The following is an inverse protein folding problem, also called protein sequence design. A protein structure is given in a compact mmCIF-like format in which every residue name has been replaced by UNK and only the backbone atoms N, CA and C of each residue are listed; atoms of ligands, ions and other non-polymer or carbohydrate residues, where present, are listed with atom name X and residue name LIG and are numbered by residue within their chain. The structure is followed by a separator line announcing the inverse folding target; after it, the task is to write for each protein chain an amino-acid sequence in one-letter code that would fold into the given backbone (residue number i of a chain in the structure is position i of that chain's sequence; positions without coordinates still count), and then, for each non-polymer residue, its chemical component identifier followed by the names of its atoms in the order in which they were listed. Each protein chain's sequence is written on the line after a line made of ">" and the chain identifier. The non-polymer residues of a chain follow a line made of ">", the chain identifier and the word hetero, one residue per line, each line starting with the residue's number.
data_IF_425110954880
#
_entry.id   IF_425110954880
#
_cell.length_a   1.000
_cell.length_b   1.000
_cell.length_c   1.000
_cell.angle_alpha   90.00
_cell.angle_beta   90.00
_cell.angle_gamma   90.00
#
_symmetry.space_group_name_H-M   'P 1'
#
loop_
_entity.id
_entity.type
_entity.pdbx_description
1 polymer ?
#
# COMPACT_ATOMS: atom_id res chain seq x y z
N UNK A 1 -10.50 2.04 26.06
CA UNK A 1 -8.92 1.52 26.28
C UNK A 1 -8.62 0.86 24.83
N UNK A 2 -9.60 0.02 23.85
CA UNK A 2 -8.93 -0.90 22.53
C UNK A 2 -8.91 0.08 21.70
N UNK A 3 -8.94 1.64 21.33
CA UNK A 3 -9.21 2.28 20.66
C UNK A 3 -7.66 2.85 20.75
N UNK A 4 -7.28 3.36 22.20
CA UNK A 4 -6.43 3.66 22.41
C UNK A 4 -4.89 3.34 22.21
N UNK A 5 -5.31 1.78 22.34
CA UNK A 5 -4.01 1.01 22.02
C UNK A 5 -3.67 0.57 20.59
N UNK A 6 -5.07 0.84 19.89
CA UNK A 6 -4.83 0.23 18.49
C UNK A 6 -4.47 1.74 17.78
N UNK A 7 -4.40 2.86 17.96
CA UNK A 7 -4.47 4.06 17.72
C UNK A 7 -2.49 4.31 18.36
N UNK A 8 -2.16 3.73 19.42
CA UNK A 8 -0.98 3.78 19.69
C UNK A 8 0.60 3.25 18.52
N UNK A 9 -0.69 1.83 17.60
CA UNK A 9 0.16 1.66 16.56
C UNK A 9 0.01 1.91 15.26
N UNK A 10 -0.73 2.06 15.19
CA UNK A 10 -1.38 2.50 13.80
C UNK A 10 -1.90 4.21 13.66
N UNK A 11 -1.46 4.71 12.69
CA UNK A 11 -1.61 5.82 11.90
C UNK A 11 -2.83 5.84 11.33
N UNK A 12 -3.60 4.80 11.02
CA UNK A 12 -4.78 4.00 9.90
C UNK A 12 -6.13 4.70 10.49
N UNK A 13 -7.02 5.48 10.05
CA UNK A 13 -8.42 6.02 10.45
C UNK A 13 -8.76 4.18 11.13
N UNK A 14 -9.42 4.61 12.22
CA UNK A 14 -10.08 3.61 13.36
C UNK A 14 -11.32 3.54 12.63
N UNK A 15 -12.10 2.61 12.77
CA UNK A 15 -13.49 2.30 12.72
C UNK A 15 -13.94 1.16 13.75
N UNK A 16 -14.80 1.55 14.66
CA UNK A 16 -14.98 0.84 15.82
C UNK A 16 -16.46 0.07 15.47
N UNK A 17 -16.20 -1.25 15.78
CA UNK A 17 -17.44 -2.11 15.14
C UNK A 17 -18.13 -3.22 16.44
N UNK A 18 -18.66 -3.32 16.89
CA UNK A 18 -19.36 -4.58 17.86
C UNK A 18 -20.16 -5.42 16.96
N UNK A 19 -19.85 -6.60 17.15
CA UNK A 19 -19.85 -7.88 16.36
C UNK A 19 -20.77 -8.53 17.39
N UNK A 20 -21.52 -9.37 16.67
CA UNK A 20 -22.24 -10.42 17.57
C UNK A 20 -23.49 -9.69 17.83
N UNK A 21 -24.27 -8.91 17.60
CA UNK A 21 -25.12 -8.03 17.78
C UNK A 21 -26.55 -9.06 17.78
N UNK A 22 -26.79 -9.75 17.59
CA UNK A 22 -27.90 -10.51 17.41
C UNK A 22 -27.57 -11.88 18.76
N UNK A 23 -26.50 -11.58 19.91
CA UNK A 23 -27.11 -12.21 20.71
C UNK A 23 -27.96 -11.55 21.79
N UNK A 24 -29.08 -12.15 22.47
CA UNK A 24 -29.61 -11.18 23.86
C UNK A 24 -28.88 -10.64 24.89
N UNK A 25 -27.58 -11.79 24.89
CA UNK A 25 -26.61 -10.75 25.95
C UNK A 25 -26.06 -10.09 25.75
N UNK A 26 -25.92 -9.21 24.47
CA UNK A 26 -24.60 -8.17 23.71
C UNK A 26 -25.16 -7.12 24.58
N UNK A 27 -24.17 -6.33 25.44
CA UNK A 27 -24.68 -5.08 26.21
C UNK A 27 -24.27 -3.93 25.23
N UNK A 28 -25.82 -3.21 25.53
CA UNK A 28 -26.07 -2.21 25.30
C UNK A 28 -24.89 -1.36 24.64
N UNK A 29 -24.44 -0.40 23.63
CA UNK A 29 -23.44 0.60 23.26
C UNK A 29 -24.00 2.16 24.22
N UNK A 30 -23.10 2.99 24.77
CA UNK A 30 -23.19 4.16 24.81
C UNK A 30 -24.09 4.60 23.79
N UNK A 31 -24.50 5.81 24.23
CA UNK A 31 -25.80 6.45 23.35
C UNK A 31 -24.38 7.56 22.24
N UNK A 32 -23.43 7.91 23.14
CA UNK A 32 -22.20 8.60 22.10
C UNK A 32 -21.63 7.41 21.39
N UNK A 33 -21.52 6.72 21.67
CA UNK A 33 -20.66 5.43 20.79
C UNK A 33 -21.13 6.00 18.91
N UNK A 34 -19.75 5.77 18.54
CA UNK A 34 -19.71 5.42 17.29
C UNK A 34 -19.76 4.81 16.35
N UNK A 35 -19.50 3.58 17.51
CA UNK A 35 -19.12 2.23 17.01
C UNK A 35 -20.65 1.48 16.12
N UNK A 36 -20.07 1.09 14.66
CA UNK A 36 -21.15 -0.08 14.30
C UNK A 36 -21.52 -1.28 14.46
N UNK A 37 -22.89 -1.52 14.85
CA UNK A 37 -23.36 -2.56 15.04
C UNK A 37 -23.51 -3.82 13.91
N UNK A 38 -23.23 -4.56 13.88
CA UNK A 38 -23.42 -5.63 13.37
C UNK A 38 -23.47 -7.33 13.62
N UNK A 39 -23.72 -8.01 12.92
CA UNK A 39 -24.09 -9.74 13.28
C UNK A 39 -23.74 -10.14 11.86
N UNK A 40 -22.30 -11.00 11.87
CA UNK A 40 -22.19 -11.76 10.85
C UNK A 40 -23.30 -13.08 10.39
N UNK A 41 -24.09 -13.66 11.56
CA UNK A 41 -24.70 -14.70 11.16
C UNK A 41 -26.24 -14.52 10.59
N UNK A 42 -26.83 -12.69 10.89
CA UNK A 42 -27.60 -12.45 10.30
C UNK A 42 -27.69 -11.79 9.42
N UNK A 43 -26.26 -11.54 8.93
CA UNK A 43 -25.96 -10.00 8.32
C UNK A 43 -25.90 -9.11 8.19
N UNK A 44 -26.78 -8.72 9.52
CA UNK A 44 -27.37 -7.12 10.03
C UNK A 44 -26.19 -6.22 10.02
N UNK A 45 -26.01 -5.44 9.70
CA UNK A 45 -25.32 -4.17 9.62
C UNK A 45 -23.82 -4.25 9.05
N UNK A 46 -23.76 -5.38 8.12
CA UNK A 46 -22.25 -5.52 7.55
C UNK A 46 -22.49 -4.21 5.59
N UNK A 47 -23.62 -4.32 5.53
CA UNK A 47 -23.46 -2.97 4.44
C UNK A 47 -23.59 -1.65 4.89
N UNK A 48 -23.69 -1.06 5.91
CA UNK A 48 -23.48 0.01 6.66
C UNK A 48 -21.84 -0.07 7.22
N UNK A 49 -21.55 -1.01 7.67
CA UNK A 49 -19.88 -1.67 7.95
C UNK A 49 -19.19 -0.91 6.24
N UNK A 50 -19.52 -1.31 5.50
CA UNK A 50 -18.17 -1.70 4.13
C UNK A 50 -18.64 0.16 3.70
N UNK A 51 -19.90 0.42 3.86
CA UNK A 51 -20.44 1.87 3.00
C UNK A 51 -19.60 3.20 4.28
N UNK A 52 -19.01 2.63 5.36
CA UNK A 52 -18.56 3.13 6.45
C UNK A 52 -16.83 3.41 5.70
N UNK A 53 -16.43 2.26 5.86
CA UNK A 53 -15.25 1.74 4.94
C UNK A 53 -14.91 2.91 4.01
N UNK A 54 -15.94 2.33 2.36
CA UNK A 54 -15.86 3.08 1.85
C UNK A 54 -15.38 5.02 1.88
N UNK A 55 -16.11 5.54 2.74
CA UNK A 55 -16.32 6.75 3.44
C UNK A 55 -15.25 7.16 3.89
N UNK A 56 -14.44 6.65 4.52
CA UNK A 56 -13.33 6.86 5.15
C UNK A 56 -12.41 6.78 4.48
N UNK A 57 -12.27 5.85 3.60
CA UNK A 57 -11.17 5.53 2.47
C UNK A 57 -10.85 7.12 1.37
N UNK A 58 -12.63 6.93 0.98
CA UNK A 58 -12.90 8.19 -0.01
C UNK A 58 -12.17 9.77 0.55
N UNK A 59 -12.56 9.49 2.18
CA UNK A 59 -12.39 10.91 2.64
C UNK A 59 -10.50 10.90 3.04
N UNK A 60 -9.81 9.62 3.25
CA UNK A 60 -8.56 9.97 3.79
C UNK A 60 -7.55 9.99 2.93
N UNK A 61 -8.10 9.14 1.10
CA UNK A 61 -7.30 9.20 0.46
C UNK A 61 -7.56 10.17 -1.30
N UNK A 62 -8.64 10.89 -0.86
CA UNK A 62 -9.34 11.46 -1.89
C UNK A 62 -10.22 11.11 -2.96
N UNK A 63 -11.83 11.15 -3.56
CA UNK A 63 -12.06 10.21 -4.20
C UNK A 63 -11.22 9.38 -5.06
N UNK A 64 -11.56 8.61 -5.68
CA UNK A 64 -10.44 7.81 -6.50
C UNK A 64 -10.74 8.17 -7.94
N UNK A 65 -9.27 8.76 -8.27
CA UNK A 65 -9.61 8.80 -9.67
C UNK A 65 -9.20 7.86 -10.56
N UNK A 66 -10.50 8.20 -11.12
CA UNK A 66 -11.13 7.22 -11.86
C UNK A 66 -10.49 7.28 -12.86
N UNK A 67 -9.35 8.05 -13.53
CA UNK A 67 -8.61 8.00 -14.86
C UNK A 67 -7.23 7.88 -14.56
N UNK A 68 -6.31 8.25 -13.25
CA UNK A 68 -5.39 7.51 -13.15
C UNK A 68 -5.18 5.89 -13.40
N UNK A 69 -4.41 5.14 -13.67
CA UNK A 69 -4.73 3.92 -14.45
C UNK A 69 -4.13 3.08 -12.89
N UNK A 70 -5.07 2.70 -12.19
CA UNK A 70 -4.50 1.77 -10.87
C UNK A 70 -3.41 0.55 -11.47
N UNK A 71 -2.53 1.21 -11.23
CA UNK A 71 -1.41 0.80 -11.74
C UNK A 71 -0.26 0.09 -10.57
N UNK A 72 -1.17 0.41 -9.32
CA UNK A 72 0.00 -0.18 -8.16
C UNK A 72 0.03 -1.79 -7.61
N UNK A 73 0.59 -2.32 -8.78
CA UNK A 73 1.55 -3.79 -8.57
C UNK A 73 2.08 -3.22 -7.80
N UNK A 74 2.62 -3.75 -6.25
CA UNK A 74 3.65 -3.59 -5.56
C UNK A 74 4.83 -3.80 -6.53
N UNK A 75 5.48 -4.38 -7.80
CA UNK A 75 6.56 -4.29 -8.52
C UNK A 75 6.59 -2.42 -9.06
N UNK A 76 5.09 -2.04 -9.27
CA UNK A 76 5.59 -1.03 -10.15
C UNK A 76 5.71 0.27 -9.20
N UNK A 77 5.59 0.13 -8.15
CA UNK A 77 5.57 0.97 -6.95
C UNK A 77 7.50 1.12 -6.71
N UNK A 78 7.68 -0.39 -6.61
CA UNK A 78 9.00 0.09 -6.13
C UNK A 78 10.18 0.24 -7.20
N UNK A 79 9.66 -0.02 -8.60
CA UNK A 79 10.52 0.73 -9.69
C UNK A 79 10.91 2.35 -9.76
N UNK A 80 9.45 2.68 -9.36
CA UNK A 80 9.10 4.27 -8.72
C UNK A 80 9.74 4.93 -8.16
N UNK A 81 9.82 4.31 -6.61
CA UNK A 81 10.50 4.54 -5.91
C UNK A 81 11.99 4.76 -5.46
N UNK A 82 12.24 3.34 -6.53
CA UNK A 82 14.13 3.19 -6.94
C UNK A 82 14.44 4.41 -7.70
N UNK A 83 13.99 4.20 -8.84
CA UNK A 83 13.94 5.58 -9.68
C UNK A 83 14.44 7.25 -8.83
N UNK A 84 13.30 7.11 -8.14
CA UNK A 84 13.34 8.47 -7.12
C UNK A 84 14.13 8.70 -6.33
N UNK A 85 14.82 7.60 -5.29
CA UNK A 85 16.23 7.50 -4.79
C UNK A 85 17.12 7.55 -5.45
N UNK A 86 17.34 7.07 -6.81
CA UNK A 86 18.69 7.39 -7.61
C UNK A 86 18.73 8.89 -7.79
N UNK A 87 17.77 9.27 -8.35
CA UNK A 87 17.65 10.81 -9.21
C UNK A 87 17.95 12.19 -7.96
N UNK A 88 17.38 11.73 -6.59
CA UNK A 88 17.80 12.34 -5.44
C UNK A 88 18.65 12.40 -5.18
N UNK A 89 20.00 11.18 -5.05
CA UNK A 89 21.40 11.03 -5.05
C UNK A 89 22.22 11.63 -5.99
N UNK A 90 21.80 11.27 -7.29
CA UNK A 90 22.27 12.13 -8.50
C UNK A 90 22.16 13.37 -7.83
N UNK A 91 21.15 14.56 -7.51
CA UNK A 91 20.71 15.94 -7.40
C UNK A 91 21.85 16.25 -6.24
N UNK A 92 22.14 15.15 -5.52
CA UNK A 92 22.51 15.44 -4.01
C UNK A 92 24.40 15.53 -4.46
N UNK A 93 25.22 14.51 -5.24
CA UNK A 93 26.30 14.19 -5.54
C UNK A 93 26.24 15.25 -6.58
N UNK A 94 25.77 15.63 -7.85
CA UNK A 94 26.46 16.79 -8.61
C UNK A 94 26.20 18.38 -7.69
N UNK A 95 25.27 18.06 -7.21
CA UNK A 95 25.45 19.90 -6.33
C UNK A 95 26.73 20.14 -5.35
N UNK A 96 26.64 18.73 -4.81
CA UNK A 96 27.87 18.68 -3.59
C UNK A 96 29.65 18.19 -4.03
N UNK A 97 29.31 18.15 -5.57
CA UNK A 97 30.46 18.46 -6.83
C UNK A 97 31.44 17.69 -6.02
N UNK A 98 30.72 16.82 -4.77
CA UNK A 98 31.57 16.16 -4.26
C UNK A 98 32.69 14.26 -4.43
N UNK A 99 31.58 14.44 -5.70
CA UNK A 99 31.89 12.70 -6.76
C UNK A 99 32.46 13.45 -7.85
N UNK A 100 33.02 12.03 -8.72
CA UNK A 100 33.50 12.54 -10.09
C UNK A 100 31.83 12.46 -10.87
N UNK A 101 31.97 13.61 -12.08
CA UNK A 101 31.11 13.18 -12.92
C UNK A 101 30.75 11.88 -13.34
N UNK A 102 30.96 11.02 -13.60
CA UNK A 102 31.35 9.54 -14.16
C UNK A 102 30.39 8.69 -12.61
N UNK A 103 30.79 9.13 -11.95
CA UNK A 103 30.03 8.51 -10.85
C UNK A 103 28.79 9.13 -10.30
N UNK A 104 28.58 10.10 -10.19
CA UNK A 104 27.04 10.57 -10.22
C UNK A 104 26.58 10.44 -11.27
N UNK A 105 26.67 10.01 -12.66
CA UNK A 105 26.23 9.30 -13.73
C UNK A 105 25.52 8.07 -13.35
N UNK A 106 25.68 6.93 -12.79
CA UNK A 106 25.61 5.84 -12.32
C UNK A 106 23.90 5.81 -11.69
N UNK A 107 23.58 7.06 -11.20
CA UNK A 107 22.44 6.94 -10.51
C UNK A 107 21.68 7.32 -11.61
N UNK A 108 21.81 8.13 -12.46
CA UNK A 108 20.61 8.33 -13.88
C UNK A 108 20.62 7.13 -14.16
N UNK A 109 21.21 6.38 -14.82
CA UNK A 109 21.57 4.99 -15.49
C UNK A 109 20.86 4.10 -14.71
N UNK A 110 21.01 4.01 -13.65
CA UNK A 110 19.71 3.19 -12.19
C UNK A 110 18.79 3.77 -12.42
N UNK A 111 18.23 5.09 -12.50
CA UNK A 111 16.75 5.46 -12.24
C UNK A 111 16.30 5.24 -13.74
N UNK A 112 16.98 5.21 -14.77
CA UNK A 112 16.52 4.64 -16.18
C UNK A 112 16.16 3.15 -16.17
N UNK A 113 16.81 2.36 -15.75
CA UNK A 113 16.90 0.99 -16.17
C UNK A 113 15.62 0.58 -14.80
N UNK A 114 15.51 1.22 -13.94
CA UNK A 114 14.44 0.83 -12.93
C UNK A 114 13.03 1.31 -13.53
N UNK A 115 13.13 2.29 -14.43
CA UNK A 115 12.24 2.84 -15.13
C UNK A 115 11.86 2.21 -16.15
N UNK A 116 12.65 1.31 -17.15
CA UNK A 116 12.35 0.44 -17.94
C UNK A 116 11.85 -0.73 -17.92
N UNK A 117 12.33 -1.06 -16.11
CA UNK A 117 11.83 -2.15 -15.71
C UNK A 117 9.75 -2.06 -15.66
N UNK A 118 9.54 -0.81 -14.92
CA UNK A 118 8.17 -0.09 -15.01
C UNK A 118 7.23 -0.39 -16.69
N UNK A 119 8.08 -0.02 -17.61
CA UNK A 119 7.96 0.19 -18.80
C UNK A 119 7.45 -1.44 -19.30
N UNK A 120 8.37 -2.26 -19.06
CA UNK A 120 8.28 -3.68 -19.45
C UNK A 120 9.17 -4.00 -20.48
N UNK A 121 10.17 -3.22 -20.35
CA UNK A 121 11.35 -3.39 -21.52
C UNK A 121 12.33 -3.93 -20.51
N UNK A 122 12.07 -5.77 -19.90
CA UNK A 122 12.97 -6.36 -19.75
C UNK A 122 13.78 -7.08 -20.68
N UNK A 123 14.88 -6.96 -21.07
CA UNK A 123 15.71 -8.09 -21.69
C UNK A 123 15.06 -9.78 -21.41
N UNK A 124 15.08 -10.68 -23.05
CA UNK A 124 14.50 -11.53 -22.21
C UNK A 124 15.78 -12.89 -21.78
N UNK A 125 17.04 -12.36 -21.05
CA UNK A 125 17.75 -13.16 -20.13
C UNK A 125 17.09 -13.08 -18.58
N UNK A 126 16.61 -12.23 -18.40
CA UNK A 126 15.59 -12.06 -16.53
C UNK A 126 14.69 -13.28 -16.27
N UNK A 127 13.88 -13.22 -17.47
CA UNK A 127 12.77 -14.38 -17.69
C UNK A 127 12.83 -15.62 -17.08
N UNK A 128 13.85 -16.14 -17.49
CA UNK A 128 14.89 -17.66 -17.18
C UNK A 128 15.35 -17.52 -15.70
N UNK A 129 15.77 -16.34 -15.34
CA UNK A 129 16.32 -16.75 -13.62
C UNK A 129 15.08 -16.88 -12.52
N UNK A 130 14.14 -15.95 -13.40
CA UNK A 130 12.87 -16.13 -12.17
C UNK A 130 12.18 -17.16 -12.75
N UNK A 131 12.01 -18.34 -13.62
CA UNK A 131 11.21 -19.74 -13.60
C UNK A 131 11.66 -20.92 -13.26
N UNK A 132 13.16 -20.65 -13.10
CA UNK A 132 13.74 -21.25 -12.64
C UNK A 132 14.09 -21.62 -10.78
N UNK A 133 13.91 -20.25 -10.33
CA UNK A 133 13.68 -20.57 -8.93
C UNK A 133 12.49 -20.88 -7.97
N UNK A 134 11.08 -21.29 -8.98
CA UNK A 134 9.60 -21.83 -8.49
C UNK A 134 9.66 -23.01 -8.83
N UNK A 135 11.05 -24.38 -9.42
CA UNK A 135 10.65 -25.71 -9.58
C UNK A 135 11.05 -26.01 -8.62
N UNK A 136 10.28 -26.76 -7.63
CA UNK A 136 10.80 -27.38 -6.81
C UNK A 136 11.28 -28.23 -6.91
N UNK A 137 13.07 -28.99 -7.14
CA UNK A 137 13.27 -29.84 -7.06
C UNK A 137 13.96 -30.85 -6.07
N UNK A 138 12.25 -31.47 -5.80
CA UNK A 138 11.90 -32.44 -5.40
C UNK A 138 12.34 -33.85 -5.90
N UNK A 139 13.83 -34.69 -5.57
CA UNK A 139 13.41 -36.10 -5.51
C UNK A 139 13.91 -36.29 -4.16
#
# INVERSE_FOLDING_TARGET
>A
ATRARIAAESNAPIIEVATKRDRADARPLDPDSHAIEVSVETGRGLDRMLDRIDAVIAGALGAPVLDAPVVMRTRHLVALQTARAELRDFAAGWSAASLPAPVVAVHLRSAVGALEELIGVVDTEDVLDRVFRSVCVGE
#
